data_IF_591295687183
#
_entry.id   IF_591295687183
#
_cell.length_a   1.000
_cell.length_b   1.000
_cell.length_c   1.000
_cell.angle_alpha   90.00
_cell.angle_beta   90.00
_cell.angle_gamma   90.00
#
_symmetry.space_group_name_H-M   'P 1'
#
loop_
_entity.id
_entity.type
_entity.pdbx_description
1 polymer ?
#
# COMPACT_ATOMS: atom_id res chain seq x y z
N UNK A 1 -22.35 17.95 11.81
CA UNK A 1 -20.56 17.61 11.20
C UNK A 1 -20.86 16.52 10.77
N UNK A 2 -20.19 16.40 9.71
CA UNK A 2 -20.09 15.16 8.65
C UNK A 2 -18.59 14.62 9.02
N UNK A 3 -18.21 13.68 9.87
CA UNK A 3 -17.55 12.72 10.15
C UNK A 3 -17.44 12.84 8.73
N UNK A 4 -15.99 13.15 7.62
CA UNK A 4 -15.83 12.56 6.71
C UNK A 4 -15.10 11.45 6.26
N UNK A 5 -16.15 10.16 6.84
CA UNK A 5 -15.09 9.12 6.93
C UNK A 5 -14.47 8.28 5.85
N UNK A 6 -14.26 8.95 4.89
CA UNK A 6 -13.15 8.59 3.74
C UNK A 6 -12.01 9.60 3.76
N UNK A 7 -11.64 9.99 4.87
CA UNK A 7 -10.19 10.68 4.83
C UNK A 7 -9.42 9.56 5.77
N UNK A 8 -8.42 8.92 4.89
CA UNK A 8 -7.43 8.30 5.72
C UNK A 8 -6.57 9.54 6.76
N UNK A 9 -6.59 9.22 7.47
CA UNK A 9 -6.70 10.42 9.09
C UNK A 9 -4.80 10.76 8.54
N UNK A 10 -4.35 12.10 8.93
CA UNK A 10 -3.40 12.78 8.74
C UNK A 10 -2.21 11.96 8.78
N UNK A 11 -2.31 11.11 9.83
CA UNK A 11 -0.92 9.97 11.02
C UNK A 11 -0.80 8.91 9.36
N UNK A 12 -1.24 8.65 8.85
CA UNK A 12 -0.92 7.41 7.55
C UNK A 12 -0.41 7.80 6.36
N UNK A 13 -0.69 9.41 6.16
CA UNK A 13 -0.30 9.78 4.84
C UNK A 13 1.64 10.29 5.04
N UNK A 14 1.86 10.44 6.40
CA UNK A 14 3.31 10.42 6.46
C UNK A 14 3.91 9.25 6.44
N UNK A 15 2.94 8.41 7.60
CA UNK A 15 4.08 6.40 6.80
C UNK A 15 3.78 6.11 5.26
N UNK A 16 2.60 6.35 4.91
CA UNK A 16 2.54 6.13 3.45
C UNK A 16 3.63 7.09 2.00
N UNK A 17 4.01 8.21 2.55
CA UNK A 17 5.37 8.61 2.15
C UNK A 17 6.43 8.10 2.43
N UNK A 18 6.19 7.38 3.53
CA UNK A 18 8.09 6.67 4.15
C UNK A 18 7.96 5.80 3.55
N UNK A 19 6.59 4.99 3.44
CA UNK A 19 6.66 3.02 2.65
C UNK A 19 7.36 3.54 1.36
N UNK A 20 6.68 4.82 0.24
CA UNK A 20 6.45 4.91 -0.86
C UNK A 20 8.34 5.41 -0.84
N UNK A 21 9.16 5.78 -0.29
CA UNK A 21 10.65 6.15 0.04
C UNK A 21 11.24 5.03 -0.28
N UNK A 22 10.86 3.86 1.08
CA UNK A 22 10.61 2.58 1.22
C UNK A 22 11.25 1.64 0.14
N UNK A 23 10.02 1.66 -0.58
CA UNK A 23 9.90 0.77 -1.81
C UNK A 23 10.90 1.25 -2.77
N UNK A 24 11.05 2.79 -3.44
CA UNK A 24 11.66 3.54 -4.21
C UNK A 24 13.03 3.14 -3.92
N UNK A 25 13.60 3.14 -2.48
CA UNK A 25 15.17 2.66 -2.58
C UNK A 25 15.30 1.03 -1.98
N UNK A 26 14.72 0.62 -1.76
CA UNK A 26 14.55 -1.15 -1.62
C UNK A 26 13.69 -1.93 -2.15
N UNK A 27 15.17 -2.59 -3.37
CA UNK A 27 14.35 -3.45 -3.97
C UNK A 27 13.28 -4.67 -3.20
N UNK A 28 13.71 -5.38 -1.62
CA UNK A 28 13.25 -6.64 -1.45
C UNK A 28 12.26 -6.21 -0.49
N UNK A 29 11.81 -4.52 -0.01
CA UNK A 29 10.39 -3.97 -0.06
C UNK A 29 9.23 -4.19 -1.16
N UNK A 30 10.32 -3.68 -1.79
CA UNK A 30 8.80 -3.80 -3.23
C UNK A 30 8.77 -5.54 -3.70
N UNK A 31 9.58 -6.35 -3.37
CA UNK A 31 8.88 -7.75 -3.52
C UNK A 31 8.04 -8.00 -2.24
N UNK A 32 8.30 -7.65 -1.39
CA UNK A 32 7.34 -7.63 0.10
C UNK A 32 6.01 -7.28 -0.40
N UNK A 33 6.20 -5.86 -0.70
CA UNK A 33 5.22 -5.49 -0.82
C UNK A 33 4.11 -6.23 -2.21
N UNK A 34 4.61 -6.22 -3.45
CA UNK A 34 3.98 -7.26 -4.38
C UNK A 34 3.47 -8.38 -3.35
N UNK A 35 4.76 -9.05 -3.04
CA UNK A 35 4.05 -10.59 -2.14
C UNK A 35 2.11 -10.53 -1.90
N UNK A 36 2.36 -9.04 -0.62
CA UNK A 36 1.38 -8.90 0.50
C UNK A 36 0.04 -8.36 -0.62
N UNK A 37 0.45 -7.80 -1.52
CA UNK A 37 -0.69 -7.16 -2.41
C UNK A 37 -1.18 -8.39 -3.22
N UNK A 38 -0.84 -9.28 -3.91
CA UNK A 38 -0.61 -10.70 -4.29
C UNK A 38 -1.79 -11.12 -3.12
N UNK A 39 -1.94 -11.00 -1.88
CA UNK A 39 -2.27 -11.77 -0.94
C UNK A 39 -3.64 -11.20 -0.17
N UNK A 40 -3.21 -9.88 -0.63
CA UNK A 40 -4.91 -9.15 -0.11
C UNK A 40 -5.50 -8.51 -1.22
N UNK A 41 -4.93 -8.26 -2.31
CA UNK A 41 -6.16 -8.03 -3.67
C UNK A 41 -6.51 -8.93 -4.77
N UNK A 42 -5.44 -9.96 -4.70
CA UNK A 42 -5.26 -11.53 -5.53
C UNK A 42 -4.83 -10.97 -6.79
N UNK A 43 -4.20 -13.13 -6.95
CA UNK A 43 -3.19 -12.71 -7.70
C UNK A 43 -3.35 -11.71 -9.22
N UNK A 44 -4.42 -11.98 -9.79
CA UNK A 44 -4.67 -11.05 -11.26
C UNK A 44 -4.78 -9.93 -10.72
N UNK A 45 -4.90 -9.04 -9.79
CA UNK A 45 -4.83 -7.50 -9.61
C UNK A 45 -3.52 -7.76 -9.28
N UNK A 46 -2.94 -8.09 -8.26
CA UNK A 46 -1.37 -7.95 -8.23
C UNK A 46 -0.29 -8.17 -9.12
N UNK A 47 -0.98 -9.15 -9.99
CA UNK A 47 0.01 -9.84 -11.26
C UNK A 47 0.12 -8.47 -12.24
N UNK A 48 -1.21 -7.92 -12.47
CA UNK A 48 -1.33 -6.80 -13.30
C UNK A 48 0.21 -5.64 -12.87
N UNK A 49 0.06 -5.46 -11.26
CA UNK A 49 0.62 -4.32 -11.09
C UNK A 49 2.05 -4.62 -10.96
N UNK A 50 2.66 -6.04 -10.92
CA UNK A 50 4.20 -6.26 -11.08
C UNK A 50 4.93 -6.22 -11.86
N UNK A 51 3.98 -6.18 -13.37
CA UNK A 51 4.23 -5.69 -14.60
C UNK A 51 4.58 -4.69 -14.82
N UNK A 52 3.66 -3.72 -14.35
CA UNK A 52 4.35 -2.00 -14.54
C UNK A 52 5.55 -1.57 -14.22
N UNK A 53 5.73 -0.13 -14.26
CA UNK A 53 7.07 0.52 -14.21
C UNK A 53 6.95 0.56 -12.80
N UNK A 54 8.28 0.39 -12.12
CA UNK A 54 8.47 1.07 -10.90
C UNK A 54 7.59 1.83 -10.08
N UNK A 55 7.83 3.09 -10.66
CA UNK A 55 6.92 4.60 -9.90
C UNK A 55 5.82 4.15 -10.01
N UNK A 56 4.59 3.13 -11.03
CA UNK A 56 3.45 2.91 -11.18
C UNK A 56 2.97 1.88 -10.18
N UNK A 57 3.98 0.79 -9.80
CA UNK A 57 4.10 -0.43 -9.42
C UNK A 57 3.49 0.16 -7.49
N UNK A 58 4.56 1.42 -7.18
CA UNK A 58 4.51 1.95 -5.95
C UNK A 58 3.19 2.94 -6.00
N UNK A 59 2.64 3.27 -6.91
CA UNK A 59 1.81 4.60 -6.52
C UNK A 59 0.48 3.85 -6.42
N UNK A 60 -0.10 2.56 -6.69
CA UNK A 60 -0.89 1.75 -7.42
C UNK A 60 -1.07 0.61 -5.76
N UNK A 61 0.29 0.59 -5.64
CA UNK A 61 -0.03 -0.18 -4.11
C UNK A 61 -0.51 0.75 -2.90
N UNK A 62 0.04 1.95 -2.84
CA UNK A 62 -0.43 2.91 -2.14
C UNK A 62 -1.82 3.61 -1.98
N UNK A 63 -2.02 3.56 -3.44
CA UNK A 63 -3.84 3.71 -3.46
C UNK A 63 -4.66 2.77 -3.02
N UNK A 64 -4.28 1.83 -3.51
CA UNK A 64 -4.72 0.08 -2.55
C UNK A 64 -4.73 -0.44 -1.34
N UNK A 65 -3.59 0.06 -0.62
CA UNK A 65 -3.72 0.43 0.52
C UNK A 65 -4.22 1.49 1.48
N UNK A 66 -4.47 2.27 0.89
CA UNK A 66 -5.00 3.71 1.17
C UNK A 66 -6.71 3.41 0.93
N UNK A 67 -7.24 2.77 -0.09
CA UNK A 67 -8.37 2.55 -0.22
C UNK A 67 -9.28 0.92 0.95
N UNK A 68 -8.30 0.09 1.38
CA UNK A 68 -8.31 -1.21 2.39
C UNK A 68 -8.42 -0.12 3.48
N UNK A 69 -7.13 0.65 4.03
CA UNK A 69 -7.16 1.34 4.80
C UNK A 69 -8.51 2.09 5.14
N UNK A 70 -8.98 3.21 4.25
CA UNK A 70 -10.48 3.61 4.42
C UNK A 70 -11.25 2.95 4.34
N UNK A 71 -11.74 1.17 4.21
CA UNK A 71 -12.56 0.29 4.13
C UNK A 71 -12.69 -0.28 5.61
N UNK A 72 -11.24 -0.42 5.70
CA UNK A 72 -11.52 -1.19 7.23
C UNK A 72 -10.65 -2.84 6.74
N UNK A 73 -10.78 -3.03 5.55
CA UNK A 73 -10.10 -4.01 4.96
C UNK A 73 -8.57 -4.84 5.52
N UNK A 74 -7.86 -3.63 5.64
CA UNK A 74 -6.58 -4.20 6.34
C UNK A 74 -6.10 -3.01 7.51
N UNK A 75 -5.46 -3.12 8.46
CA UNK A 75 -4.87 -2.28 9.53
C UNK A 75 -3.42 -1.98 9.75
N UNK A 76 -3.16 -0.87 10.37
CA UNK A 76 -1.70 -0.59 10.34
C UNK A 76 -0.93 -1.25 10.86
N UNK A 77 -1.18 -2.38 11.45
CA UNK A 77 -0.65 -3.50 11.72
C UNK A 77 0.09 -4.37 10.87
N UNK A 78 -0.95 -4.47 9.69
CA UNK A 78 -1.22 -5.54 8.56
C UNK A 78 0.55 -3.91 7.41
N UNK A 79 0.71 -2.78 7.66
CA UNK A 79 1.43 -2.25 6.71
C UNK A 79 2.98 -2.81 8.02
N UNK A 80 3.13 -2.45 8.74
CA UNK A 80 4.22 -2.93 9.65
C UNK A 80 4.60 -4.67 9.06
N UNK A 81 4.05 -5.54 8.89
CA UNK A 81 4.69 -6.40 8.31
C UNK A 81 5.36 -6.15 6.95
N UNK A 82 4.79 -5.69 6.17
CA UNK A 82 5.27 -4.77 4.79
C UNK A 82 6.80 -4.31 5.28
N UNK A 83 6.86 -2.90 6.29
CA UNK A 83 7.69 -2.38 6.52
C UNK A 83 9.26 -3.14 7.25
N UNK A 84 8.75 -4.04 7.92
CA UNK A 84 9.57 -4.60 9.07
C UNK A 84 10.20 -3.71 9.57
#
# INVERSE_FOLDING_TARGET
MSEDKNQVPYKYEEMLQEFRIKLEKDPAARDRACAWLHKTIGEEAAGHLCDLSDSMKIQACIDHMKISLASGDIQIDDLKEIFG
#
